data_IF_890356642332
#
_entry.id   IF_890356642332
#
_cell.length_a   1.000
_cell.length_b   1.000
_cell.length_c   1.000
_cell.angle_alpha   90.00
_cell.angle_beta   90.00
_cell.angle_gamma   90.00
#
_symmetry.space_group_name_H-M   'P 1'
#
loop_
_entity.id
_entity.type
_entity.pdbx_description
1 polymer ?
#
# COMPACT_ATOMS: atom_id res chain seq x y z
N UNK A 1 10.34 0.58 -1.88
CA UNK A 1 9.18 1.28 -2.57
C UNK A 1 8.14 0.19 -1.71
N UNK A 2 7.16 1.07 -1.61
CA UNK A 2 6.08 0.40 -0.56
C UNK A 2 4.40 0.33 -1.14
N UNK A 3 3.33 0.05 -0.51
CA UNK A 3 1.93 -0.41 -1.12
C UNK A 3 1.51 0.71 -1.70
N UNK A 4 1.64 2.26 -0.85
CA UNK A 4 1.02 3.45 -1.47
C UNK A 4 2.32 3.78 -2.82
N UNK A 5 3.41 3.35 -2.89
CA UNK A 5 4.29 3.90 -4.00
C UNK A 5 3.43 2.79 -5.06
N UNK A 6 3.35 1.88 -4.95
CA UNK A 6 2.81 1.02 -6.00
C UNK A 6 1.36 1.51 -6.15
N UNK A 7 0.04 1.93 -5.50
CA UNK A 7 -0.90 2.10 -6.01
C UNK A 7 -0.94 3.76 -6.62
N UNK A 8 0.30 4.11 -6.38
CA UNK A 8 0.33 5.76 -6.70
C UNK A 8 1.16 6.11 -8.51
N UNK A 9 1.59 4.86 -8.73
CA UNK A 9 2.90 5.07 -9.71
C UNK A 9 1.68 5.02 -11.32
N UNK A 10 0.35 4.35 -11.52
CA UNK A 10 -0.22 4.08 -12.01
C UNK A 10 -1.04 5.10 -12.61
N UNK A 11 -1.28 6.01 -11.16
CA UNK A 11 -2.20 7.00 -11.53
C UNK A 11 -0.81 8.18 -12.06
N UNK A 12 0.21 8.33 -11.54
CA UNK A 12 1.12 9.43 -12.04
C UNK A 12 1.63 8.97 -13.32
N UNK A 13 1.79 7.74 -14.14
CA UNK A 13 2.36 7.60 -15.02
C UNK A 13 1.41 7.68 -16.58
N UNK A 14 -0.29 7.42 -15.65
CA UNK A 14 -1.35 7.37 -17.07
C UNK A 14 -1.63 6.16 -17.16
N UNK A 15 -1.01 5.09 -17.30
CA UNK A 15 -0.89 3.64 -17.33
C UNK A 15 -1.43 2.99 -16.33
N UNK A 16 -1.44 1.44 -17.00
CA UNK A 16 -1.86 0.05 -16.28
C UNK A 16 -0.80 -0.47 -16.01
N UNK A 17 -1.02 -1.27 -15.11
CA UNK A 17 -0.21 -1.89 -13.94
C UNK A 17 -0.72 -2.73 -13.42
N UNK A 18 0.30 -4.03 -13.17
CA UNK A 18 -0.48 -4.98 -12.06
C UNK A 18 0.92 -5.21 -11.18
N UNK A 19 -0.02 -4.87 -10.26
CA UNK A 19 0.81 -4.89 -8.84
C UNK A 19 1.08 -6.13 -7.87
N UNK A 20 2.06 -7.04 -8.00
CA UNK A 20 2.18 -8.43 -7.13
C UNK A 20 2.80 -7.85 -5.73
N UNK A 21 1.99 -8.73 -4.98
CA UNK A 21 2.85 -8.41 -3.59
C UNK A 21 2.58 -10.00 -2.59
N UNK A 22 2.68 -9.97 -1.14
CA UNK A 22 2.50 -10.92 -0.41
C UNK A 22 1.94 -10.69 0.84
N UNK A 23 1.18 -11.20 1.50
CA UNK A 23 0.92 -10.75 3.24
C UNK A 23 1.69 -10.82 3.88
N UNK A 24 2.88 -10.17 4.28
CA UNK A 24 4.02 -10.51 5.38
C UNK A 24 3.53 -11.39 6.94
N UNK A 25 2.14 -11.80 6.43
CA UNK A 25 1.78 -12.76 8.14
C UNK A 25 1.87 -14.08 7.46
N UNK A 26 1.24 -14.04 6.13
CA UNK A 26 0.78 -15.56 6.26
C UNK A 26 1.72 -16.36 4.74
N UNK A 27 2.72 -15.16 4.22
CA UNK A 27 3.06 -15.27 2.64
C UNK A 27 2.36 -15.46 1.40
N UNK A 28 1.19 -15.48 1.60
CA UNK A 28 0.11 -15.35 0.70
C UNK A 28 0.13 -14.53 -0.45
N UNK A 29 -0.50 -14.68 -1.87
CA UNK A 29 -0.21 -13.58 -2.74
C UNK A 29 -1.12 -12.79 -2.52
N UNK A 30 -0.91 -11.39 -3.22
CA UNK A 30 -2.20 -10.00 -3.45
C UNK A 30 -1.53 -9.78 -4.80
N UNK A 31 -2.28 -9.09 -5.72
CA UNK A 31 -2.45 -8.76 -6.70
C UNK A 31 -3.49 -7.52 -7.05
N UNK A 32 -2.95 -6.32 -7.06
CA UNK A 32 -3.61 -5.61 -7.33
C UNK A 32 -3.49 -5.24 -9.30
N UNK A 33 -4.73 -5.26 -10.20
CA UNK A 33 -4.61 -4.90 -11.48
C UNK A 33 -5.29 -3.30 -11.60
N UNK A 34 -4.54 -2.31 -12.22
CA UNK A 34 -5.22 -1.26 -12.36
C UNK A 34 -5.13 -1.04 -14.17
N UNK A 35 -6.34 -0.65 -14.38
CA UNK A 35 -6.83 -1.19 -15.85
C UNK A 35 -7.91 0.60 -16.08
N UNK A 36 -7.55 1.06 -17.12
CA UNK A 36 -8.08 2.41 -17.41
C UNK A 36 -8.36 3.46 -15.84
N UNK A 37 -7.87 3.10 -15.17
CA UNK A 37 -7.79 3.96 -13.56
C UNK A 37 -8.92 3.36 -12.87
N UNK A 38 -9.07 2.11 -12.72
CA UNK A 38 -9.84 1.71 -11.87
C UNK A 38 -8.98 0.26 -11.78
N UNK A 39 -9.05 0.25 -10.45
CA UNK A 39 -7.94 -1.08 -9.69
C UNK A 39 -9.13 -2.34 -9.36
N UNK A 40 -8.58 -3.42 -9.24
CA UNK A 40 -9.75 -4.36 -9.09
C UNK A 40 -8.07 -4.94 -8.34
N UNK A 41 -8.74 -5.35 -6.53
CA UNK A 41 -7.85 -6.46 -5.96
C UNK A 41 -7.82 -7.62 -5.93
N UNK A 42 -6.98 -8.30 -5.35
CA UNK A 42 -7.14 -9.66 -5.09
C UNK A 42 -6.25 -10.57 -4.03
N UNK A 43 -7.07 -10.25 -3.25
CA UNK A 43 -8.15 -10.72 -2.38
C UNK A 43 -9.03 -9.69 -2.40
N UNK A 44 -10.17 -9.73 -2.25
CA UNK A 44 -11.10 -8.50 -2.21
C UNK A 44 -11.52 -7.84 -1.17
N UNK A 45 -10.77 -8.88 -0.11
CA UNK A 45 -11.04 -8.34 1.28
C UNK A 45 -9.38 -7.71 2.00
N UNK A 46 -8.21 -7.35 0.80
CA UNK A 46 -7.23 -6.80 1.13
C UNK A 46 -7.22 -5.66 1.10
N UNK A 47 -6.54 -5.17 2.15
CA UNK A 47 -6.32 -3.63 2.77
C UNK A 47 -4.58 -3.51 2.75
N UNK A 48 -4.74 -2.34 3.57
CA UNK A 48 -3.10 -1.48 3.52
C UNK A 48 -2.98 -1.24 4.94
N UNK A 49 -1.74 -1.71 5.95
CA UNK A 49 -1.30 -0.68 6.55
C UNK A 49 -0.24 0.46 6.13
N UNK A 50 -1.09 1.87 6.74
CA UNK A 50 0.00 2.73 6.79
C UNK A 50 0.21 3.43 7.63
N UNK A 51 1.61 3.51 7.92
CA UNK A 51 2.60 3.56 9.18
C UNK A 51 4.12 4.29 9.06
N UNK A 52 4.79 4.64 9.93
CA UNK A 52 5.93 5.78 9.53
C UNK A 52 6.49 5.21 10.70
N UNK A 53 7.83 4.89 10.83
CA UNK A 53 8.42 4.75 11.90
C UNK A 53 9.18 6.09 12.24
N UNK A 54 8.96 6.05 13.90
CA UNK A 54 9.94 7.20 14.24
C UNK A 54 11.52 7.27 13.82
N UNK A 55 11.63 8.64 13.97
CA UNK A 55 12.91 9.19 13.71
C UNK A 55 13.32 9.57 12.34
N UNK A 56 12.69 9.50 11.72
CA UNK A 56 12.66 9.84 10.35
C UNK A 56 13.82 9.23 9.14
N UNK A 57 14.56 9.88 8.20
CA UNK A 57 15.22 9.40 7.12
C UNK A 57 14.64 9.24 5.32
N UNK A 58 15.60 8.72 4.50
CA UNK A 58 14.89 8.69 3.34
C UNK A 58 13.94 7.80 3.04
N UNK A 59 12.31 8.24 2.74
CA UNK A 59 11.06 7.78 2.42
C UNK A 59 11.25 6.20 1.99
N UNK A 60 12.40 5.76 1.53
CA UNK A 60 12.54 4.32 1.00
C UNK A 60 13.21 3.66 2.16
N UNK A 61 13.68 4.19 2.90
CA UNK A 61 13.96 3.59 4.74
C UNK A 61 12.82 3.79 5.95
N UNK A 62 12.41 4.83 6.25
CA UNK A 62 11.98 5.56 6.94
C UNK A 62 10.36 4.83 6.96
N UNK A 63 9.65 4.81 5.73
CA UNK A 63 8.25 4.48 5.87
C UNK A 63 8.03 3.09 4.74
N UNK A 64 9.08 2.56 3.70
CA UNK A 64 8.80 1.04 2.91
C UNK A 64 8.71 0.06 4.21
N UNK A 65 9.52 -0.24 5.11
CA UNK A 65 8.77 -1.62 5.76
C UNK A 65 7.55 -0.83 6.52
N UNK A 66 6.85 0.06 6.72
CA UNK A 66 5.69 0.38 7.74
C UNK A 66 4.32 0.59 6.65
N UNK A 67 4.90 0.00 5.11
CA UNK A 67 3.48 0.44 3.82
C UNK A 67 2.98 -1.16 3.29
N UNK A 68 2.09 -2.02 3.96
CA UNK A 68 2.45 -3.34 3.54
C UNK A 68 0.78 -3.48 3.30
N UNK A 69 1.08 -4.59 2.20
CA UNK A 69 -0.60 -4.98 2.00
C UNK A 69 -0.74 -6.32 2.47
N UNK A 70 -2.21 -6.24 2.77
CA UNK A 70 -2.24 -7.51 3.52
C UNK A 70 -3.47 -8.46 2.64
N UNK A 71 -3.85 -9.59 2.94
CA UNK A 71 -5.09 -10.39 2.40
C UNK A 71 -6.02 -9.98 3.21
N UNK A 72 -6.31 -9.57 4.88
CA UNK A 72 -7.36 -9.33 5.35
C UNK A 72 -7.10 -8.34 6.25
N UNK A 73 -8.22 -7.88 6.93
CA UNK A 73 -7.56 -6.17 8.47
C UNK A 73 -7.61 -7.17 9.30
N UNK A 74 -7.27 -8.49 9.63
CA UNK A 74 -6.92 -9.44 10.91
C UNK A 74 -5.99 -9.80 10.63
N UNK A 75 -5.04 -10.01 9.48
CA UNK A 75 -3.81 -10.06 9.46
C UNK A 75 -2.74 -9.11 9.68
N UNK A 76 -3.37 -8.08 8.87
CA UNK A 76 -3.16 -6.32 9.23
C UNK A 76 -2.79 -6.18 10.76
N UNK A 77 -4.34 -6.61 11.66
CA UNK A 77 -4.29 -6.40 13.16
C UNK A 77 -3.24 -7.46 13.68
N UNK A 78 -2.85 -8.64 13.24
CA UNK A 78 -2.03 -9.79 13.39
C UNK A 78 -0.44 -8.93 13.18
N UNK A 79 0.03 -8.30 12.40
CA UNK A 79 0.82 -7.70 12.58
C UNK A 79 0.88 -6.44 12.86
N UNK A 80 0.49 -5.48 13.01
CA UNK A 80 0.16 -4.39 13.92
C UNK A 80 0.66 -4.78 15.33
N UNK A 81 -0.12 -5.89 16.34
CA UNK A 81 0.31 -6.35 17.22
C UNK A 81 1.96 -6.71 17.83
N UNK A 82 2.06 -7.61 16.75
CA UNK A 82 3.94 -7.46 16.33
C UNK A 82 4.84 -6.37 16.18
N UNK A 83 4.30 -5.29 16.06
CA UNK A 83 5.15 -4.44 15.58
C UNK A 83 4.42 -3.18 16.73
N UNK A 84 4.87 -2.85 17.71
CA UNK A 84 3.94 -1.48 18.59
C UNK A 84 4.97 -0.54 18.22
N UNK A 85 6.19 -0.78 17.73
CA UNK A 85 6.86 0.35 17.77
C UNK A 85 6.84 1.03 16.13
N UNK A 86 5.70 0.67 15.63
CA UNK A 86 5.70 1.40 14.29
C UNK A 86 4.42 2.00 14.25
N UNK A 87 3.96 3.14 14.67
CA UNK A 87 2.69 4.11 14.39
C UNK A 87 2.07 3.75 13.34
N UNK A 88 0.55 3.40 13.26
CA UNK A 88 0.05 3.71 11.96
C UNK A 88 -1.64 3.28 12.07
N UNK A 89 -1.87 2.84 10.84
CA UNK A 89 -3.41 2.65 10.70
C UNK A 89 -3.61 1.80 9.52
N UNK A 90 -4.39 0.46 9.64
CA UNK A 90 -4.78 -0.26 8.53
C UNK A 90 -6.11 0.43 8.01
N UNK A 91 -5.85 0.83 6.66
CA UNK A 91 -6.89 1.33 5.65
C UNK A 91 -7.64 0.87 4.39
N UNK A 92 -8.77 0.41 4.21
CA UNK A 92 -9.24 -0.18 3.17
C UNK A 92 -8.90 0.22 1.84
N UNK A 93 -9.26 -0.45 0.64
CA UNK A 93 -8.40 0.05 -0.85
C UNK A 93 -9.03 1.25 -1.37
N UNK A 94 -10.24 2.06 -1.21
CA UNK A 94 -10.72 3.30 -1.60
C UNK A 94 -9.65 4.29 -0.82
N UNK A 95 -9.42 4.18 -0.35
CA UNK A 95 -8.62 4.84 1.16
C UNK A 95 -7.00 4.90 0.64
N UNK A 96 -6.83 3.37 0.38
CA UNK A 96 -5.43 3.72 -0.08
C UNK A 96 -4.97 4.11 -1.21
N UNK A 97 -5.79 3.66 -2.45
CA UNK A 97 -6.27 4.20 -3.72
C UNK A 97 -6.02 5.57 -3.73
N UNK A 98 -6.68 6.69 -2.60
CA UNK A 98 -6.98 7.72 -2.69
C UNK A 98 -5.71 8.39 -1.82
N UNK A 99 -5.07 8.00 -1.34
CA UNK A 99 -3.64 7.96 -0.72
C UNK A 99 -2.69 8.21 -1.83
N UNK A 100 -2.65 6.98 -2.29
CA UNK A 100 -1.44 6.55 -3.64
C UNK A 100 -1.70 7.82 -4.73
N UNK A 101 -2.73 8.17 -5.04
CA UNK A 101 -3.25 9.01 -6.01
C UNK A 101 -3.20 10.34 -5.37
N UNK A 102 -2.90 10.38 -4.40
CA UNK A 102 -2.66 12.23 -4.03
C UNK A 102 -1.44 12.29 -3.65
N UNK A 103 -0.62 10.90 -3.68
CA UNK A 103 0.77 11.31 -3.15
C UNK A 103 1.41 11.58 -4.25
N UNK A 104 1.36 10.51 -5.47
CA UNK A 104 2.04 10.50 -7.02
C UNK A 104 1.45 11.30 -7.91
N UNK A 105 0.14 11.19 -8.07
CA UNK A 105 -1.00 11.80 -9.37
C UNK A 105 -0.53 13.45 -9.72
N UNK A 106 0.24 14.16 -8.84
CA UNK A 106 0.28 15.67 -9.34
C UNK A 106 1.97 15.43 -9.39
N UNK A 107 2.43 14.60 -9.40
CA UNK A 107 4.55 14.61 -9.61
C UNK A 107 5.15 15.05 -11.00
N UNK A 108 3.51 14.07 -12.05
CA UNK A 108 4.06 14.58 -13.56
C UNK A 108 2.69 15.04 -14.33
N UNK A 109 2.00 15.51 -13.59
CA UNK A 109 1.18 16.47 -13.74
C UNK A 109 1.56 17.92 -14.83
N UNK A 110 0.91 18.41 -15.86
CA UNK A 110 1.35 19.33 -16.84
C UNK A 110 1.31 20.51 -16.15
#
# INVERSE_FOLDING_TARGET
MCAIDALGIPAMLSQDAVISSTDPVTGDPITVTSTDGTMRWEPTSAVVFVGQRPGGGPAASACCDALNFFTNADNARTWTSRHPDVPGRVVNQPEAERIGRQTFGPLLAP
#
